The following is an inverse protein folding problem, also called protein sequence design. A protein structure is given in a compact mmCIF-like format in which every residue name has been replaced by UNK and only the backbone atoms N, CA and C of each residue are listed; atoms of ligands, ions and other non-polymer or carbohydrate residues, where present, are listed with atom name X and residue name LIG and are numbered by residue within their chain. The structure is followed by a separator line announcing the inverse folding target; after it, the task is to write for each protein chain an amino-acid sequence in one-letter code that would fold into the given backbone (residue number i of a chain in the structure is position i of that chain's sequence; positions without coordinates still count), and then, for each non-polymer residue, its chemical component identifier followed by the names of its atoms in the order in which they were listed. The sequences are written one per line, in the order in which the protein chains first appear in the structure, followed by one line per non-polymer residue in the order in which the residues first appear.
data_IF_522578837848
#
_entry.id   IF_522578837848
#
_cell.length_a   1.000
_cell.length_b   1.000
_cell.length_c   1.000
_cell.angle_alpha   90.00
_cell.angle_beta   90.00
_cell.angle_gamma   90.00
#
_symmetry.space_group_name_H-M   'P 1'
#
loop_
_entity.id
_entity.type
_entity.pdbx_description
1 polymer ?
#
# COMPACT_ATOMS: atom_id res chain seq x y z
N UNK A 1 -22.11 28.74 -17.45
CA UNK A 1 -22.95 27.49 -17.26
C UNK A 1 -23.58 27.61 -15.99
N UNK A 2 -24.80 26.52 -16.15
CA UNK A 2 -25.64 27.17 -15.16
C UNK A 2 -25.18 25.92 -13.94
N UNK A 3 -25.35 26.52 -12.80
CA UNK A 3 -25.03 25.95 -11.72
C UNK A 3 -25.58 24.41 -11.04
N UNK A 4 -26.92 24.67 -11.67
CA UNK A 4 -27.58 22.92 -11.71
C UNK A 4 -27.12 21.95 -12.47
N UNK A 5 -26.15 22.57 -13.64
CA UNK A 5 -25.30 21.51 -14.69
C UNK A 5 -24.12 21.31 -14.02
N UNK A 6 -23.31 21.60 -13.55
CA UNK A 6 -22.38 21.77 -12.38
C UNK A 6 -22.51 20.51 -11.39
N UNK A 7 -23.64 20.68 -10.54
CA UNK A 7 -23.70 20.01 -9.56
C UNK A 7 -23.98 18.61 -10.21
N UNK A 8 -24.56 18.35 -11.31
CA UNK A 8 -25.11 17.01 -11.74
C UNK A 8 -23.68 16.37 -12.49
N UNK A 9 -22.97 16.99 -12.61
CA UNK A 9 -21.44 16.41 -13.33
C UNK A 9 -20.69 16.12 -12.36
N UNK A 10 -20.35 16.43 -11.40
CA UNK A 10 -19.78 16.26 -10.23
C UNK A 10 -20.36 14.80 -9.24
N UNK A 11 -21.69 14.21 -9.37
CA UNK A 11 -22.17 13.66 -8.59
C UNK A 11 -21.80 12.38 -9.37
N UNK A 12 -21.98 12.01 -10.78
CA UNK A 12 -21.09 11.00 -11.39
C UNK A 12 -20.02 10.99 -11.36
N UNK A 13 -19.31 11.49 -11.27
CA UNK A 13 -17.91 11.52 -10.99
C UNK A 13 -17.39 10.75 -9.44
N UNK A 14 -18.21 10.89 -8.80
CA UNK A 14 -17.77 10.24 -6.82
C UNK A 14 -18.60 8.78 -6.93
N UNK A 15 -19.34 8.34 -7.98
CA UNK A 15 -20.18 6.98 -7.92
C UNK A 15 -18.62 5.63 -8.51
N UNK A 16 -17.95 6.39 -9.38
CA UNK A 16 -17.29 5.48 -9.75
C UNK A 16 -15.70 5.17 -9.31
N UNK A 17 -15.75 5.67 -7.87
CA UNK A 17 -14.50 5.24 -7.16
C UNK A 17 -15.10 4.08 -6.27
N UNK A 18 -16.22 4.46 -5.73
CA UNK A 18 -16.50 3.35 -4.51
C UNK A 18 -16.63 1.52 -5.22
N UNK A 19 -16.72 1.72 -6.46
CA UNK A 19 -16.62 0.02 -7.14
C UNK A 19 -15.26 -0.26 -7.60
N UNK A 20 -14.22 0.47 -7.21
CA UNK A 20 -12.99 0.16 -7.89
C UNK A 20 -12.86 -1.17 -7.07
N UNK A 21 -12.29 -2.54 -7.83
CA UNK A 21 -12.00 -3.38 -6.59
C UNK A 21 -10.93 -3.39 -5.63
N UNK A 22 -11.17 -3.46 -4.56
CA UNK A 22 -10.58 -3.77 -3.25
C UNK A 22 -9.54 -4.83 -3.51
N UNK A 23 -9.73 -5.45 -4.49
CA UNK A 23 -9.31 -6.87 -5.07
C UNK A 23 -8.20 -7.12 -5.86
N UNK A 24 -6.94 -6.03 -5.75
CA UNK A 24 -6.14 -6.11 -6.53
C UNK A 24 -4.65 -5.89 -6.09
N UNK A 25 -4.35 -5.68 -4.32
CA UNK A 25 -3.54 -6.01 -3.32
C UNK A 25 -3.76 -7.31 -2.72
N UNK A 26 -4.26 -8.48 -4.00
CA UNK A 26 -3.43 -9.70 -3.38
C UNK A 26 -2.12 -9.24 -3.00
N UNK A 27 -2.08 -9.63 -1.61
CA UNK A 27 -0.21 -8.89 -1.35
C UNK A 27 0.11 -10.42 -2.11
N UNK A 28 0.92 -10.42 -2.82
CA UNK A 28 2.30 -11.44 -3.27
C UNK A 28 2.91 -11.43 -2.25
N UNK A 29 2.92 -12.36 -2.41
CA UNK A 29 4.09 -13.14 -1.14
C UNK A 29 5.65 -12.58 -1.54
N UNK A 30 6.25 -11.95 -0.49
CA UNK A 30 7.46 -11.37 -0.92
C UNK A 30 8.47 -12.57 -1.28
N UNK A 31 9.29 -12.30 -1.60
CA UNK A 31 10.43 -13.36 -2.09
C UNK A 31 11.39 -13.48 -0.35
N UNK A 32 11.75 -12.87 -0.32
CA UNK A 32 12.11 -12.75 1.10
C UNK A 32 11.45 -11.60 2.65
N UNK A 33 11.58 -12.15 2.75
CA UNK A 33 11.10 -11.38 4.68
C UNK A 33 12.16 -11.02 5.56
N UNK A 34 12.21 -10.35 6.04
CA UNK A 34 13.64 -9.72 7.25
C UNK A 34 12.25 -9.11 8.56
N UNK A 35 12.57 -10.39 9.93
CA UNK A 35 11.69 -10.17 10.74
C UNK A 35 12.34 -9.84 11.90
N UNK A 36 11.42 -9.12 12.49
CA UNK A 36 11.65 -8.07 13.37
C UNK A 36 13.21 -7.56 13.84
N UNK A 37 13.26 -6.62 12.49
CA UNK A 37 14.64 -6.13 12.58
C UNK A 37 14.15 -4.95 12.63
N UNK A 38 15.45 -3.71 13.36
CA UNK A 38 15.45 -2.40 13.68
C UNK A 38 15.69 -1.97 12.04
N UNK A 39 14.61 -1.07 11.40
CA UNK A 39 15.07 -0.52 10.27
C UNK A 39 15.24 0.74 10.59
N UNK A 40 16.39 1.85 9.98
CA UNK A 40 16.35 3.28 9.78
C UNK A 40 16.11 3.68 8.15
N UNK A 41 15.02 4.18 8.17
CA UNK A 41 14.87 4.79 6.83
C UNK A 41 15.19 5.91 6.36
N UNK A 42 16.76 6.17 6.82
CA UNK A 42 16.75 7.39 5.99
C UNK A 42 16.61 8.90 6.54
N UNK A 43 15.49 9.33 7.02
CA UNK A 43 14.86 10.35 7.82
C UNK A 43 15.74 11.23 8.67
N UNK A 44 16.39 10.52 9.34
CA UNK A 44 16.98 11.28 10.63
C UNK A 44 16.22 10.43 11.98
N UNK A 45 15.13 9.87 11.66
CA UNK A 45 14.43 9.45 13.01
C UNK A 45 15.01 7.84 13.49
N UNK A 46 14.57 7.98 14.82
CA UNK A 46 15.01 6.90 15.30
C UNK A 46 14.66 5.35 14.83
N UNK A 47 15.36 4.55 14.74
CA UNK A 47 15.38 2.82 14.46
C UNK A 47 13.88 2.57 15.08
N UNK A 48 13.42 1.89 14.42
CA UNK A 48 12.17 0.89 14.99
C UNK A 48 12.54 -0.57 14.29
N UNK A 49 11.79 -1.60 14.84
CA UNK A 49 11.88 -2.82 14.98
C UNK A 49 10.60 -2.87 14.34
N UNK A 50 10.38 -4.06 12.81
CA UNK A 50 9.38 -4.07 12.11
C UNK A 50 9.97 -4.91 11.05
N UNK A 51 8.79 -5.60 10.63
CA UNK A 51 8.97 -7.07 9.36
C UNK A 51 9.01 -6.26 8.07
N UNK A 52 10.40 -6.46 7.35
CA UNK A 52 10.32 -5.97 5.87
C UNK A 52 10.26 -6.56 4.61
N UNK A 53 9.33 -6.87 3.71
CA UNK A 53 8.87 -7.46 2.83
C UNK A 53 9.88 -6.98 1.55
N UNK A 54 10.48 -8.24 0.85
CA UNK A 54 11.35 -7.80 -0.65
C UNK A 54 10.97 -8.90 -1.74
N UNK A 55 10.58 -8.09 -2.52
CA UNK A 55 10.22 -8.58 -4.36
C UNK A 55 11.13 -8.42 -4.87
N UNK A 56 12.47 -8.88 -5.88
CA UNK A 56 13.54 -8.49 -6.43
C UNK A 56 14.49 -7.69 -5.97
N UNK A 57 14.70 -6.72 -6.36
CA UNK A 57 15.30 -5.46 -6.02
C UNK A 57 14.87 -4.32 -5.32
N UNK A 58 13.40 -5.04 -4.84
CA UNK A 58 12.48 -3.62 -4.02
C UNK A 58 12.21 -4.17 -3.09
N UNK A 59 12.13 -3.11 -2.03
CA UNK A 59 11.07 -3.21 -0.61
C UNK A 59 9.51 -3.16 -1.13
N UNK A 60 8.70 -4.29 -1.12
CA UNK A 60 7.21 -4.26 -1.46
C UNK A 60 6.33 -3.97 0.26
N UNK A 61 6.84 -4.48 1.19
CA UNK A 61 6.01 -4.15 2.60
C UNK A 61 7.15 -3.92 3.75
N UNK A 62 6.68 -3.19 4.61
CA UNK A 62 6.67 -2.94 5.88
C UNK A 62 6.01 -2.81 6.75
N UNK A 63 5.59 -3.51 8.07
CA UNK A 63 4.96 -3.87 9.01
C UNK A 63 4.85 -4.72 10.08
N UNK A 64 4.12 -5.20 10.69
CA UNK A 64 4.36 -6.21 11.64
C UNK A 64 3.83 -7.49 11.24
N UNK A 65 2.86 -7.36 10.36
CA UNK A 65 2.08 -8.74 9.88
C UNK A 65 2.36 -8.79 8.49
N UNK A 66 3.99 -8.73 8.20
CA UNK A 66 4.45 -8.73 6.11
C UNK A 66 3.88 -10.48 5.95
N UNK A 67 3.44 -10.84 5.27
CA UNK A 67 3.02 -12.29 4.51
C UNK A 67 3.87 -13.04 4.50
N UNK A 68 4.32 -14.06 4.55
CA UNK A 68 5.64 -15.17 4.84
C UNK A 68 6.21 -15.15 3.05
N UNK A 69 7.64 -15.26 3.30
CA UNK A 69 7.74 -15.38 1.68
C UNK A 69 7.56 -16.83 1.54
N UNK A 70 8.17 -16.83 -0.18
CA UNK A 70 7.68 -17.93 -1.35
C UNK A 70 8.46 -18.90 -2.06
N UNK A 71 9.87 -18.79 -1.28
CA UNK A 71 11.31 -19.97 -1.51
C UNK A 71 10.85 -20.66 -2.33
#
# INVERSE_FOLDING_TARGET
MKRRTFVRSAAMAATGTLLAPRAAHARRRADVVLRGATVFDGTGAAGREVDVGFTGDRITDVGSNVAAGSI
#
